data_IF_650577228746
#
_entry.id   IF_650577228746
#
_cell.length_a   1.000
_cell.length_b   1.000
_cell.length_c   1.000
_cell.angle_alpha   90.00
_cell.angle_beta   90.00
_cell.angle_gamma   90.00
#
_symmetry.space_group_name_H-M   'P 1'
#
loop_
_entity.id
_entity.type
_entity.pdbx_description
1 polymer ?
#
# COMPACT_ATOMS: atom_id res chain seq x y z
N UNK A 1 22.41 -11.24 -1.88
CA UNK A 1 23.13 -10.85 -3.38
C UNK A 1 22.37 -9.52 -3.56
N UNK A 2 23.37 -8.46 -3.72
CA UNK A 2 23.20 -6.92 -4.28
C UNK A 2 22.31 -7.59 -5.73
N UNK A 3 21.19 -7.52 -6.30
CA UNK A 3 20.66 -7.36 -6.98
C UNK A 3 21.29 -5.82 -8.18
N UNK A 4 22.52 -5.49 -8.64
CA UNK A 4 22.82 -4.48 -9.12
C UNK A 4 21.75 -4.24 -10.71
N UNK A 5 20.36 -3.87 -10.55
CA UNK A 5 19.77 -3.56 -11.93
C UNK A 5 20.27 -2.10 -12.16
N UNK A 6 20.26 -2.13 -13.28
CA UNK A 6 20.40 -1.44 -13.79
C UNK A 6 19.34 0.08 -14.01
N UNK A 7 19.62 1.51 -13.01
CA UNK A 7 18.54 2.35 -12.78
C UNK A 7 18.28 2.75 -13.57
N UNK A 8 19.16 2.45 -15.13
CA UNK A 8 19.01 3.64 -15.97
C UNK A 8 17.55 3.12 -17.07
N UNK A 9 16.76 2.04 -16.52
CA UNK A 9 15.99 1.66 -17.28
C UNK A 9 14.54 2.51 -17.03
N UNK A 10 13.12 2.39 -18.01
CA UNK A 10 11.97 2.97 -17.92
C UNK A 10 11.24 1.94 -17.08
N UNK A 11 10.03 2.29 -16.42
CA UNK A 11 9.46 1.44 -15.60
C UNK A 11 8.75 0.34 -16.57
N UNK A 12 8.22 0.55 -17.42
CA UNK A 12 7.65 -0.46 -17.94
C UNK A 12 8.81 -1.55 -18.68
N UNK A 13 10.36 -1.14 -18.69
CA UNK A 13 11.12 -2.20 -18.82
C UNK A 13 11.38 -2.83 -17.13
N UNK A 14 11.51 -2.16 -16.48
CA UNK A 14 11.55 -3.00 -14.84
C UNK A 14 10.74 -3.36 -14.97
N UNK A 15 8.68 -3.27 -15.31
CA UNK A 15 8.27 -4.33 -14.60
C UNK A 15 7.76 -5.34 -15.17
N UNK A 16 8.72 -5.67 -16.35
CA UNK A 16 9.03 -6.81 -16.72
C UNK A 16 10.13 -8.03 -16.31
N UNK A 17 11.29 -7.27 -16.14
CA UNK A 17 12.38 -7.79 -16.27
C UNK A 17 13.09 -8.14 -14.38
N UNK A 18 12.75 -7.02 -13.61
CA UNK A 18 13.42 -7.15 -12.22
C UNK A 18 13.28 -8.09 -11.53
N UNK A 19 13.98 -8.80 -10.82
CA UNK A 19 14.15 -10.35 -10.26
C UNK A 19 14.15 -11.59 -11.17
N UNK A 20 14.15 -11.63 -12.25
CA UNK A 20 13.68 -12.40 -13.40
C UNK A 20 14.93 -12.06 -14.28
N UNK A 21 16.10 -11.16 -14.26
CA UNK A 21 16.88 -10.64 -15.42
C UNK A 21 17.81 -12.04 -16.27
N UNK A 22 17.85 -13.20 -15.30
CA UNK A 22 18.46 -14.51 -16.00
C UNK A 22 16.84 -15.42 -15.59
N UNK A 23 17.30 -16.49 -16.52
CA UNK A 23 16.64 -17.55 -16.80
C UNK A 23 16.78 -18.21 -15.20
N UNK A 24 15.66 -19.52 -15.09
CA UNK A 24 15.78 -19.92 -13.88
C UNK A 24 16.86 -21.27 -14.11
N UNK A 25 17.85 -21.25 -13.24
CA UNK A 25 19.40 -22.17 -12.99
C UNK A 25 18.97 -23.57 -13.53
N UNK A 26 18.15 -24.09 -13.27
CA UNK A 26 17.92 -25.17 -12.77
C UNK A 26 17.57 -25.68 -14.18
N UNK A 27 16.65 -25.25 -15.03
CA UNK A 27 15.66 -25.97 -15.81
C UNK A 27 15.79 -25.29 -16.84
N UNK A 28 16.01 -23.14 -17.38
CA UNK A 28 15.95 -22.73 -18.22
C UNK A 28 15.22 -21.82 -18.44
N UNK A 29 14.11 -22.13 -17.59
CA UNK A 29 12.68 -21.67 -17.66
C UNK A 29 12.61 -19.82 -17.99
N UNK A 30 12.14 -19.41 -18.62
CA UNK A 30 12.29 -17.53 -19.25
C UNK A 30 11.10 -17.67 -17.99
N UNK A 31 9.96 -18.04 -17.88
CA UNK A 31 8.80 -17.48 -16.71
C UNK A 31 9.23 -18.16 -14.89
N UNK A 32 8.75 -17.11 -14.52
CA UNK A 32 9.58 -17.43 -12.80
C UNK A 32 8.93 -18.87 -12.40
N UNK A 33 9.60 -19.50 -12.18
CA UNK A 33 8.39 -20.77 -11.69
C UNK A 33 8.20 -21.03 -10.26
N UNK A 34 7.05 -21.61 -10.11
CA UNK A 34 6.19 -21.45 -8.97
C UNK A 34 6.60 -22.80 -7.70
N UNK A 35 7.39 -22.41 -7.35
CA UNK A 35 7.92 -23.12 -5.91
C UNK A 35 7.21 -23.44 -5.03
N UNK A 36 6.40 -24.02 -5.45
CA UNK A 36 5.41 -24.38 -4.16
C UNK A 36 5.76 -25.96 -3.06
N UNK A 37 6.61 -25.50 -2.59
CA UNK A 37 7.58 -26.25 -1.66
C UNK A 37 7.51 -25.41 0.10
N UNK A 38 7.04 -26.40 1.04
CA UNK A 38 7.41 -26.34 2.46
C UNK A 38 9.26 -25.27 3.08
N UNK A 39 9.87 -26.60 2.33
CA UNK A 39 10.99 -27.15 2.89
C UNK A 39 12.35 -27.05 1.98
N UNK A 40 13.71 -27.08 2.15
CA UNK A 40 14.42 -27.33 0.72
C UNK A 40 15.67 -27.87 1.36
N UNK A 41 16.72 -28.76 0.68
CA UNK A 41 17.34 -29.86 1.36
C UNK A 41 18.73 -29.03 1.39
N UNK A 42 19.49 -29.76 2.77
CA UNK A 42 20.99 -29.22 2.25
C UNK A 42 21.58 -30.04 1.95
N UNK A 43 22.95 -29.37 1.82
CA UNK A 43 24.11 -30.02 1.00
C UNK A 43 24.77 -30.65 2.22
N UNK A 44 24.87 -30.76 3.58
CA UNK A 44 25.34 -31.20 4.59
C UNK A 44 24.75 -30.48 5.77
N UNK A 45 25.41 -31.00 7.31
CA UNK A 45 25.30 -30.50 8.17
C UNK A 45 25.82 -28.71 8.24
N UNK A 46 26.89 -28.79 8.14
CA UNK A 46 27.70 -27.31 7.84
C UNK A 46 27.21 -26.57 6.95
N UNK A 47 26.47 -26.41 5.71
CA UNK A 47 25.71 -25.87 4.96
C UNK A 47 24.46 -25.34 5.72
N UNK A 48 23.79 -26.66 6.54
CA UNK A 48 22.32 -26.40 7.41
C UNK A 48 22.99 -25.07 8.20
N UNK A 49 23.83 -25.28 8.91
CA UNK A 49 24.06 -24.22 10.29
C UNK A 49 24.55 -22.82 9.89
N UNK A 50 25.07 -23.03 8.19
CA UNK A 50 25.90 -21.45 7.51
C UNK A 50 24.79 -20.79 7.34
N UNK A 51 23.55 -21.39 6.56
CA UNK A 51 22.30 -20.60 6.72
C UNK A 51 21.45 -20.49 7.68
N UNK A 52 21.38 -20.93 8.53
CA UNK A 52 20.85 -20.45 9.96
C UNK A 52 21.36 -19.54 11.17
N UNK A 53 22.82 -19.55 10.40
CA UNK A 53 23.68 -18.36 10.61
C UNK A 53 23.58 -16.94 9.94
N UNK A 54 22.84 -17.02 8.81
CA UNK A 54 23.41 -16.27 7.84
C UNK A 54 24.17 -15.96 7.23
N UNK A 55 24.86 -16.84 7.52
CA UNK A 55 26.35 -17.34 6.42
C UNK A 55 26.70 -17.52 5.58
N UNK A 56 25.55 -18.14 4.92
CA UNK A 56 25.01 -18.32 3.13
C UNK A 56 23.59 -18.24 3.14
N UNK A 57 23.48 -17.39 1.77
CA UNK A 57 22.43 -16.76 1.68
C UNK A 57 21.55 -18.27 0.59
N UNK A 58 20.48 -18.05 1.20
CA UNK A 58 19.22 -19.05 0.06
C UNK A 58 18.23 -19.47 0.77
N UNK A 59 17.55 -20.26 0.32
CA UNK A 59 16.16 -20.49 0.77
C UNK A 59 16.41 -21.91 2.66
N UNK A 60 15.86 -21.50 3.46
CA UNK A 60 15.15 -22.33 4.45
C UNK A 60 14.55 -23.05 4.69
N UNK A 61 13.13 -22.11 4.76
CA UNK A 61 11.92 -22.32 4.82
C UNK A 61 11.10 -21.99 4.34
N UNK A 62 9.46 -22.51 3.54
CA UNK A 62 9.13 -21.51 2.70
C UNK A 62 8.00 -20.28 3.52
N UNK A 63 8.43 -20.19 4.88
CA UNK A 63 7.65 -18.92 5.27
C UNK A 63 8.51 -18.36 5.40
N UNK A 64 10.08 -18.12 5.02
CA UNK A 64 10.83 -17.21 5.70
C UNK A 64 11.22 -16.91 4.16
N UNK A 65 11.78 -17.75 3.25
CA UNK A 65 11.99 -17.53 1.88
C UNK A 65 11.60 -18.33 1.10
N UNK A 66 11.18 -18.11 -0.42
CA UNK A 66 11.26 -19.01 -1.23
C UNK A 66 11.67 -17.78 -2.58
N UNK A 67 12.10 -18.43 -3.78
CA UNK A 67 12.85 -18.16 -4.92
C UNK A 67 11.35 -17.02 -5.63
N UNK A 68 10.11 -18.03 -6.12
CA UNK A 68 8.54 -16.89 -6.47
C UNK A 68 8.92 -15.62 -5.86
N UNK A 69 8.37 -15.89 -4.06
CA UNK A 69 8.66 -14.81 -3.46
C UNK A 69 9.56 -14.02 -3.46
N UNK A 70 10.47 -14.15 -3.69
CA UNK A 70 11.67 -13.29 -3.89
C UNK A 70 11.73 -12.57 -5.12
N UNK A 71 11.51 -13.15 -6.48
CA UNK A 71 11.40 -12.38 -7.38
C UNK A 71 10.36 -11.36 -7.43
N UNK A 72 9.05 -11.30 -6.80
CA UNK A 72 7.82 -10.49 -6.49
C UNK A 72 8.60 -9.44 -5.87
N UNK A 73 9.29 -9.75 -4.56
CA UNK A 73 9.53 -8.64 -3.36
C UNK A 73 11.17 -7.91 -4.44
N UNK A 74 11.86 -8.65 -4.81
CA UNK A 74 12.79 -7.86 -5.94
C UNK A 74 12.61 -6.43 -6.90
N UNK A 75 11.08 -7.35 -7.37
CA UNK A 75 10.71 -6.40 -8.56
C UNK A 75 9.71 -5.48 -7.76
N UNK A 76 8.94 -5.14 -7.19
CA UNK A 76 8.35 -4.31 -6.30
C UNK A 76 9.25 -3.31 -5.32
N UNK A 77 10.46 -3.87 -5.45
CA UNK A 77 11.65 -2.70 -4.50
C UNK A 77 12.07 -1.99 -5.80
N UNK A 78 12.55 -3.05 -6.57
CA UNK A 78 13.31 -2.16 -7.65
C UNK A 78 11.80 -0.77 -8.33
N UNK A 79 10.88 -1.14 -8.51
CA UNK A 79 9.63 -0.42 -8.83
C UNK A 79 9.43 0.64 -8.10
N UNK A 80 9.50 0.67 -6.89
CA UNK A 80 9.33 1.81 -5.63
C UNK A 80 10.42 2.20 -5.61
N UNK A 81 12.10 1.74 -5.91
CA UNK A 81 12.73 3.10 -5.64
C UNK A 81 13.28 2.38 -5.20
N UNK A 82 13.61 0.78 -4.13
CA UNK A 82 13.64 0.63 -2.48
C UNK A 82 15.08 -0.24 -2.61
N UNK A 83 15.82 -0.35 -1.51
CA UNK A 83 16.80 -1.41 -1.26
C UNK A 83 16.25 -2.76 -1.31
N UNK A 84 15.01 -3.16 -0.57
CA UNK A 84 14.41 -4.44 -0.23
C UNK A 84 13.10 -4.32 -0.16
N UNK A 85 12.25 -5.25 -0.21
CA UNK A 85 10.82 -5.75 -0.04
C UNK A 85 10.76 -6.81 0.72
N UNK A 86 9.44 -6.96 1.35
CA UNK A 86 9.10 -8.45 2.33
C UNK A 86 7.31 -8.48 1.24
N UNK A 87 7.49 -9.57 1.29
CA UNK A 87 5.76 -10.19 0.68
C UNK A 87 5.19 -10.84 1.53
N UNK A 88 4.33 -10.60 2.14
CA UNK A 88 3.20 -11.10 3.59
C UNK A 88 1.41 -11.36 3.02
N UNK A 89 1.03 -11.91 3.90
CA UNK A 89 0.10 -12.71 3.52
C UNK A 89 -1.45 -11.77 3.10
N UNK A 90 -1.11 -10.35 3.57
CA UNK A 90 -2.35 -9.25 3.02
C UNK A 90 -1.70 -7.91 3.20
N UNK A 91 -2.15 -6.63 2.72
CA UNK A 91 -2.17 -5.44 3.08
C UNK A 91 -2.50 -5.62 4.46
N UNK A 92 -3.48 -5.54 5.39
CA UNK A 92 -3.08 -5.82 6.58
C UNK A 92 -1.82 -6.29 7.82
N UNK A 93 -1.48 -7.36 7.28
CA UNK A 93 0.15 -7.84 7.72
C UNK A 93 1.07 -7.04 7.25
N UNK A 94 1.44 -5.95 6.04
CA UNK A 94 2.14 -5.56 6.02
C UNK A 94 2.00 -4.10 6.75
N UNK A 95 0.93 -3.79 7.17
CA UNK A 95 0.73 -2.65 7.94
C UNK A 95 1.02 -2.67 9.61
N UNK A 96 0.33 -4.25 9.96
CA UNK A 96 0.70 -4.66 11.10
C UNK A 96 2.43 -4.61 11.49
N UNK A 97 2.91 -5.42 10.78
CA UNK A 97 4.06 -6.17 10.59
C UNK A 97 5.40 -4.84 10.71
N UNK A 98 4.69 -3.56 10.00
CA UNK A 98 5.65 -2.02 10.22
C UNK A 98 5.39 -1.69 11.15
N UNK A 99 4.46 -1.61 11.93
CA UNK A 99 4.21 -0.68 13.20
C UNK A 99 5.07 -1.73 14.43
N UNK A 100 4.64 -3.41 14.58
CA UNK A 100 4.94 -4.07 15.25
C UNK A 100 6.71 -3.94 15.44
N UNK A 101 7.43 -3.65 13.79
CA UNK A 101 8.73 -3.75 14.17
C UNK A 101 9.47 -2.48 14.45
N UNK A 102 8.77 -1.25 14.75
CA UNK A 102 8.42 0.33 14.87
C UNK A 102 8.49 0.54 16.28
N UNK A 103 6.85 0.18 17.11
CA UNK A 103 6.87 0.29 18.12
C UNK A 103 6.77 -0.78 19.08
N UNK A 104 6.69 -0.62 20.32
CA UNK A 104 6.53 -1.51 21.52
C UNK A 104 5.46 -1.11 21.98
N UNK A 105 5.03 -1.54 23.66
CA UNK A 105 4.25 -1.15 24.54
C UNK A 105 4.90 0.04 25.02
N UNK A 106 3.95 0.67 25.41
CA UNK A 106 3.99 2.70 25.70
C UNK A 106 4.16 3.55 24.46
N UNK A 107 4.87 2.98 23.22
CA UNK A 107 5.25 3.85 22.03
C UNK A 107 3.53 4.16 21.26
N UNK A 108 3.99 5.43 20.79
CA UNK A 108 2.78 5.67 20.23
C UNK A 108 2.50 6.18 18.46
N UNK A 109 2.00 5.82 17.27
CA UNK A 109 2.17 6.10 16.36
C UNK A 109 1.13 7.32 15.85
N UNK A 110 1.50 8.03 15.46
CA UNK A 110 0.78 9.61 14.88
C UNK A 110 0.39 8.82 13.15
N UNK A 111 -1.04 9.20 12.98
CA UNK A 111 -1.75 9.01 11.81
C UNK A 111 -2.40 9.97 11.42
N UNK A 112 -2.86 10.50 9.86
CA UNK A 112 -3.77 10.64 9.24
C UNK A 112 -5.06 10.11 9.69
N UNK A 113 -6.33 10.86 10.10
CA UNK A 113 -7.24 10.78 10.08
C UNK A 113 -8.36 9.75 8.56
N UNK A 114 -7.48 10.26 7.58
CA UNK A 114 -8.30 10.02 6.18
C UNK A 114 -7.80 8.78 5.33
N UNK A 115 -7.40 7.52 6.34
CA UNK A 115 -6.60 6.45 5.82
C UNK A 115 -8.15 5.32 5.85
N UNK A 116 -7.41 4.18 5.17
CA UNK A 116 -8.26 2.71 5.09
C UNK A 116 -9.08 2.71 6.38
N UNK A 117 -9.79 2.21 6.51
CA UNK A 117 -10.94 1.81 7.41
C UNK A 117 -10.56 0.69 8.65
N UNK A 118 -9.80 -0.19 7.97
CA UNK A 118 -9.17 -1.53 8.90
C UNK A 118 -8.13 -0.93 9.27
N UNK A 119 -7.00 0.04 8.62
CA UNK A 119 -5.80 0.29 9.44
C UNK A 119 -6.34 1.45 10.51
N UNK A 120 -7.16 2.05 10.38
CA UNK A 120 -8.11 2.81 11.51
C UNK A 120 -7.94 2.30 13.12
N UNK A 121 -8.95 1.26 12.70
CA UNK A 121 -9.82 0.00 13.56
C UNK A 121 -8.55 -1.16 14.33
N UNK A 122 -6.98 -0.97 13.51
CA UNK A 122 -6.07 -1.84 13.66
C UNK A 122 -5.63 -0.51 14.75
N UNK A 123 -4.92 0.73 14.66
CA UNK A 123 -4.38 1.59 15.34
C UNK A 123 -5.38 1.93 16.79
N UNK A 124 -6.56 2.12 16.28
CA UNK A 124 -7.47 2.37 17.22
C UNK A 124 -8.25 1.23 18.51
N UNK A 125 -8.49 0.12 17.65
CA UNK A 125 -8.74 -0.75 18.85
C UNK A 125 -7.65 -2.18 19.11
N UNK A 126 -6.76 -2.79 17.88
CA UNK A 126 -6.03 -3.78 18.17
C UNK A 126 -5.07 -3.69 18.39
N UNK A 127 -4.02 -2.29 18.74
CA UNK A 127 -3.06 -2.60 18.61
C UNK A 127 -2.76 -1.35 20.26
N UNK A 128 -3.61 -0.87 20.78
CA UNK A 128 -3.49 -0.47 22.18
C UNK A 128 -3.78 -1.63 23.30
N UNK A 129 -4.37 -3.04 22.72
CA UNK A 129 -4.28 -4.74 23.51
C UNK A 129 -3.19 -5.33 23.46
N UNK A 130 -2.17 -4.49 22.46
CA UNK A 130 -0.63 -4.64 22.72
C UNK A 130 0.48 -3.56 23.43
N UNK A 131 -0.38 -2.42 23.72
CA UNK A 131 -0.06 -1.13 24.85
C UNK A 131 0.89 -0.04 23.74
N UNK A 132 0.12 -0.45 22.23
CA UNK A 132 0.80 0.78 21.20
C UNK A 132 -0.26 1.94 20.93
N UNK A 133 -0.12 2.75 21.29
CA UNK A 133 -1.03 3.74 21.05
C UNK A 133 -1.38 4.64 19.47
N UNK A 134 -2.12 5.14 19.17
CA UNK A 134 -2.27 6.03 17.99
C UNK A 134 -3.08 7.51 18.17
N UNK A 135 -2.49 8.71 17.73
CA UNK A 135 -2.80 10.01 17.68
C UNK A 135 -3.25 10.18 16.25
N UNK A 136 -4.66 10.08 16.29
CA UNK A 136 -5.24 10.42 14.41
C UNK A 136 -5.54 11.94 14.67
N UNK A 137 -4.91 12.69 13.78
CA UNK A 137 -4.93 14.02 13.49
C UNK A 137 -5.58 13.81 12.13
N UNK A 138 -5.88 15.61 11.86
CA UNK A 138 -6.40 16.46 10.53
C UNK A 138 -5.59 16.38 9.53
N UNK A 139 -4.91 15.91 8.42
CA UNK A 139 -4.02 16.53 7.90
C UNK A 139 -4.06 17.27 7.33
N UNK A 140 -5.60 18.34 6.98
CA UNK A 140 -5.56 19.89 6.85
C UNK A 140 -5.66 20.81 7.50
N UNK A 141 -5.45 20.29 9.15
CA UNK A 141 -5.35 21.06 10.02
C UNK A 141 -3.81 21.75 9.89
N UNK A 142 -3.48 23.08 10.13
CA UNK A 142 -2.19 23.11 10.18
C UNK A 142 -1.66 23.50 11.34
N UNK A 143 -0.44 22.57 11.24
CA UNK A 143 0.64 22.30 12.23
C UNK A 143 0.15 20.62 13.10
N UNK A 144 -0.61 20.30 12.24
CA UNK A 144 -1.44 19.06 13.11
C UNK A 144 -0.51 17.85 13.45
N UNK A 145 0.39 17.34 12.20
CA UNK A 145 1.35 16.39 12.38
C UNK A 145 2.62 16.76 13.86
N UNK A 146 2.80 18.26 13.60
CA UNK A 146 4.15 18.41 14.39
C UNK A 146 3.84 18.74 15.83
N UNK A 147 2.28 19.37 15.97
CA UNK A 147 2.06 19.43 17.20
C UNK A 147 1.37 17.68 18.17
N UNK A 148 1.53 17.04 17.27
CA UNK A 148 1.01 15.56 18.21
C UNK A 148 2.25 14.52 18.34
N UNK A 149 3.06 14.84 17.54
CA UNK A 149 4.65 13.83 17.75
C UNK A 149 4.87 14.42 19.40
N UNK A 150 4.93 13.10 19.80
CA UNK A 150 5.87 13.34 20.99
C UNK A 150 6.57 12.48 21.37
N UNK A 151 8.01 12.33 22.79
CA UNK A 151 8.95 11.66 22.72
C UNK A 151 8.64 10.06 22.53
N UNK A 152 7.45 9.70 22.63
CA UNK A 152 7.29 7.89 22.38
C UNK A 152 6.21 7.67 21.40
N UNK A 153 6.52 8.78 20.66
CA UNK A 153 6.22 9.03 18.71
C UNK A 153 7.37 7.93 18.24
N UNK A 154 7.06 6.96 17.39
CA UNK A 154 8.01 6.34 16.47
C UNK A 154 7.51 6.04 15.28
N UNK A 155 6.30 6.31 14.59
CA UNK A 155 6.39 6.97 13.10
C UNK A 155 5.15 7.56 13.08
N UNK A 156 5.25 8.72 11.51
CA UNK A 156 3.90 9.09 11.24
C UNK A 156 3.79 7.96 10.21
N UNK A 157 2.41 7.75 9.77
CA UNK A 157 1.56 6.87 8.77
C UNK A 157 0.78 8.04 8.37
N UNK A 158 0.80 7.69 6.95
CA UNK A 158 -0.30 8.57 5.88
C UNK A 158 -0.55 7.70 4.53
N UNK A 159 -1.80 7.81 4.03
CA UNK A 159 -1.79 7.12 2.59
C UNK A 159 -1.44 8.02 1.64
N UNK A 160 -0.94 7.82 0.44
CA UNK A 160 -0.78 8.44 -1.05
C UNK A 160 -1.88 9.12 -1.56
N UNK A 161 -2.95 8.36 -1.65
CA UNK A 161 -4.39 9.01 -1.97
C UNK A 161 -5.92 8.16 -0.88
N UNK A 162 -6.23 8.94 -0.31
CA UNK A 162 -7.12 9.03 0.98
C UNK A 162 -8.33 8.06 0.38
N UNK A 163 -8.41 6.98 1.33
CA UNK A 163 -9.80 6.51 1.27
C UNK A 163 -11.19 7.24 1.70
N UNK A 164 -12.01 7.19 1.46
CA UNK A 164 -12.77 6.74 0.39
C UNK A 164 -12.76 8.12 -0.69
N UNK A 165 -12.50 9.84 -0.41
CA UNK A 165 -13.08 10.62 -0.98
C UNK A 165 -11.59 11.21 -1.59
N UNK A 166 -10.41 10.38 -1.85
CA UNK A 166 -9.30 10.50 -2.92
C UNK A 166 -8.85 12.19 -2.11
N UNK A 167 -8.46 11.83 -1.09
CA UNK A 167 -7.63 13.50 -0.72
C UNK A 167 -6.15 13.09 -0.46
N UNK A 168 -5.39 13.82 -0.62
CA UNK A 168 -4.12 14.28 -0.60
C UNK A 168 -3.32 14.76 0.15
N UNK A 169 -2.43 14.31 0.49
CA UNK A 169 -1.41 15.05 1.80
C UNK A 169 -0.08 14.95 1.24
N UNK A 170 0.98 16.65 1.77
CA UNK A 170 2.07 16.63 0.95
C UNK A 170 2.68 15.86 1.83
N UNK A 171 3.46 14.28 1.03
CA UNK A 171 4.35 14.10 1.81
C UNK A 171 5.59 14.45 2.00
N UNK A 172 6.19 15.52 1.26
CA UNK A 172 7.61 15.95 1.59
C UNK A 172 7.27 17.04 2.31
N UNK A 173 6.24 17.86 2.87
CA UNK A 173 6.35 18.43 4.04
C UNK A 173 6.20 17.33 5.15
N UNK A 174 5.19 16.27 5.19
CA UNK A 174 5.22 15.64 6.79
C UNK A 174 6.50 14.53 6.75
N UNK A 175 7.61 14.15 5.73
CA UNK A 175 8.78 13.55 5.58
C UNK A 175 9.64 14.38 6.66
N UNK A 176 9.35 15.99 6.19
CA UNK A 176 9.94 16.75 6.71
C UNK A 176 10.13 16.84 8.12
N UNK A 177 9.10 16.46 8.80
CA UNK A 177 8.41 16.95 10.09
C UNK A 177 8.75 15.89 10.71
N UNK A 178 8.97 14.65 10.36
CA UNK A 178 8.75 13.58 10.86
C UNK A 178 10.73 13.08 10.59
N UNK A 179 11.37 13.69 9.98
CA UNK A 179 12.68 13.59 10.28
C UNK A 179 12.94 14.34 11.11
N UNK A 180 12.55 15.64 11.19
CA UNK A 180 13.12 16.57 12.35
C UNK A 180 13.04 15.95 13.61
N UNK A 181 11.81 14.92 13.63
CA UNK A 181 11.25 14.57 14.98
C UNK A 181 12.37 13.24 15.59
N UNK A 182 13.02 12.83 14.09
CA UNK A 182 14.11 11.44 13.83
C UNK A 182 13.18 10.09 14.68
N UNK A 183 11.78 10.19 13.38
CA UNK A 183 10.94 8.82 13.04
C UNK A 183 11.00 9.44 11.95
N UNK A 184 10.87 7.88 11.31
CA UNK A 184 10.65 7.78 9.91
C UNK A 184 8.88 8.18 9.68
N UNK A 185 8.75 8.49 8.25
CA UNK A 185 7.83 8.76 7.37
C UNK A 185 7.32 7.45 6.70
N UNK A 186 5.65 6.37 7.13
CA UNK A 186 5.02 5.37 6.46
C UNK A 186 4.19 5.82 6.15
N UNK A 187 4.01 5.21 4.81
CA UNK A 187 3.29 5.87 3.62
C UNK A 187 2.94 4.47 2.90
N UNK A 188 1.19 4.22 3.16
CA UNK A 188 0.76 3.36 2.16
C UNK A 188 0.14 4.06 0.61
N UNK A 189 0.72 3.03 -0.41
CA UNK A 189 1.04 3.94 -1.94
C UNK A 189 0.05 2.69 -2.61
N UNK A 190 -1.11 2.14 -1.97
CA UNK A 190 -1.83 1.23 -2.80
C UNK A 190 -2.49 2.00 -3.83
N UNK A 191 -2.72 2.86 -4.08
CA UNK A 191 -3.69 3.33 -4.75
C UNK A 191 -3.27 3.87 -5.96
N UNK A 192 -1.67 4.86 -5.32
CA UNK A 192 -0.93 5.55 -6.67
C UNK A 192 -0.11 4.24 -7.06
N UNK A 193 0.14 3.06 -7.01
CA UNK A 193 1.34 2.48 -7.02
C UNK A 193 2.97 2.86 -7.29
N UNK A 194 3.74 2.26 -7.58
CA UNK A 194 4.86 2.45 -8.06
C UNK A 194 4.85 3.31 -9.58
N UNK A 195 3.46 3.45 -10.12
CA UNK A 195 3.71 3.77 -11.25
C UNK A 195 3.61 5.17 -11.52
N UNK A 196 2.07 5.65 -10.71
CA UNK A 196 2.19 7.37 -11.02
C UNK A 196 3.06 7.68 -9.19
N UNK A 197 3.03 7.28 -8.44
CA UNK A 197 3.80 7.77 -7.65
C UNK A 197 4.67 7.07 -6.70
N UNK A 198 6.15 7.33 -6.62
CA UNK A 198 7.30 7.14 -5.17
C UNK A 198 7.93 7.67 -4.27
N UNK A 199 6.80 7.24 -3.68
CA UNK A 199 6.53 8.18 -2.24
C UNK A 199 8.48 8.53 -1.70
N UNK A 200 9.29 7.59 -1.88
CA UNK A 200 11.07 7.26 -1.80
C UNK A 200 11.41 9.10 -2.33
N UNK A 201 10.98 9.30 -3.48
CA UNK A 201 11.26 10.52 -4.17
C UNK A 201 10.53 11.78 -3.35
N UNK A 202 10.27 11.60 -2.47
CA UNK A 202 9.57 12.94 -1.29
C UNK A 202 9.95 12.75 -0.01
N UNK A 203 10.40 11.75 0.27
CA UNK A 203 11.04 11.58 1.39
C UNK A 203 10.46 10.61 2.77
N UNK A 204 9.48 9.75 1.99
CA UNK A 204 9.21 8.63 2.15
C UNK A 204 9.86 7.71 3.12
N UNK A 205 10.24 6.99 3.98
CA UNK A 205 11.35 5.84 4.66
C UNK A 205 11.16 4.72 4.19
N UNK A 206 9.56 4.04 4.73
CA UNK A 206 9.09 2.94 4.23
C UNK A 206 7.46 3.20 3.54
N UNK A 207 7.31 2.15 2.07
CA UNK A 207 6.03 2.23 1.61
C UNK A 207 5.34 0.84 1.70
N UNK A 208 4.40 0.76 1.79
CA UNK A 208 3.44 -0.52 2.14
C UNK A 208 2.60 -0.22 0.98
N UNK A 209 2.11 -1.10 0.64
CA UNK A 209 0.95 -1.57 -0.49
C UNK A 209 -0.07 -3.30 -0.02
N UNK A 210 -1.31 -2.77 -0.08
CA UNK A 210 -1.91 -3.82 -0.64
C UNK A 210 -2.04 -4.49 -1.78
N UNK A 211 -1.42 -5.50 -2.09
CA UNK A 211 -0.79 -6.30 -3.59
C UNK A 211 -1.81 -6.90 -3.82
N UNK A 212 -2.83 -6.98 -3.07
CA UNK A 212 -4.58 -7.42 -3.44
C UNK A 212 -5.19 -6.07 -4.43
N UNK A 213 -4.97 -5.27 -4.18
CA UNK A 213 -5.35 -4.17 -5.22
C UNK A 213 -4.67 -3.67 -6.90
N UNK A 214 -4.28 -2.80 -7.19
CA UNK A 214 -3.57 -2.48 -8.28
C UNK A 214 -2.59 -3.05 -9.01
N UNK A 215 -1.59 -3.86 -7.91
CA UNK A 215 -0.49 -4.54 -8.19
C UNK A 215 -1.00 -6.30 -8.46
N UNK A 216 -1.95 -6.57 -7.87
CA UNK A 216 -2.41 -7.96 -8.64
C UNK A 216 -4.11 -7.76 -9.54
N UNK A 217 -4.62 -6.51 -9.38
CA UNK A 217 -5.64 -6.04 -10.31
C UNK A 217 -7.01 -6.69 -10.70
N UNK A 218 -6.92 -7.96 -10.39
CA UNK A 218 -8.12 -8.85 -11.11
C UNK A 218 -8.29 -9.57 -9.96
N UNK A 219 -8.89 -8.78 -8.93
CA UNK A 219 -9.53 -9.76 -7.45
C UNK A 219 -9.39 -11.67 -7.10
N UNK A 220 -8.23 -11.55 -7.45
CA UNK A 220 -7.33 -12.69 -7.39
C UNK A 220 -7.05 -13.84 -5.93
N UNK A 221 -5.98 -12.85 -5.76
CA UNK A 221 -5.11 -13.20 -4.67
C UNK A 221 -5.07 -12.14 -3.61
N UNK A 222 -5.04 -12.49 -2.20
CA UNK A 222 -4.80 -11.05 -1.46
C UNK A 222 -3.37 -11.68 -0.88
N UNK A 223 -2.62 -10.35 -0.89
CA UNK A 223 -0.98 -10.17 -0.26
C UNK A 223 -0.55 -8.45 0.12
N UNK A 224 0.06 -8.52 0.59
CA UNK A 224 0.91 -7.26 1.25
C UNK A 224 2.46 -6.91 0.68
N UNK A 225 3.16 -5.81 0.69
CA UNK A 225 4.68 -5.86 0.30
C UNK A 225 4.70 -4.45 1.24
N UNK A 226 5.74 -4.91 1.94
CA UNK A 226 6.68 -4.06 3.09
C UNK A 226 7.74 -3.41 1.58
N UNK A 227 8.26 -1.95 1.53
CA UNK A 227 9.04 -1.53 0.97
C UNK A 227 10.02 -0.89 1.77
N UNK A 228 11.35 -1.07 1.92
CA UNK A 228 12.59 -0.30 2.37
C UNK A 228 13.26 0.52 1.88
N UNK A 229 13.35 1.69 1.94
CA UNK A 229 14.03 2.51 1.71
C UNK A 229 16.08 2.49 0.95
N UNK A 230 15.62 1.92 2.93
CA UNK A 230 17.37 2.10 3.16
C UNK A 230 18.03 3.18 3.58
N UNK A 231 16.85 4.68 3.75
CA UNK A 231 17.93 5.49 3.64
C UNK A 231 17.54 6.43 5.39
N UNK A 232 16.42 5.61 6.08
CA UNK A 232 16.19 6.16 7.42
C UNK A 232 17.64 6.13 8.37
N UNK A 233 17.89 6.98 9.56
CA UNK A 233 19.36 6.87 10.02
C UNK A 233 19.15 6.28 11.33
N UNK A 234 18.78 4.91 11.39
CA UNK A 234 18.20 3.89 12.80
C UNK A 234 19.24 4.35 14.09
N UNK A 235 20.87 4.18 13.56
CA UNK A 235 21.62 4.74 14.61
C UNK A 235 21.39 5.87 15.19
N UNK A 236 21.37 7.18 14.15
CA UNK A 236 21.13 8.50 14.80
C UNK A 236 20.10 9.15 15.35
N UNK A 237 18.84 8.39 15.14
CA UNK A 237 17.90 8.16 15.68
C UNK A 237 17.59 8.01 17.31
N UNK A 238 18.47 6.95 17.63
CA UNK A 238 18.28 6.84 19.29
C UNK A 238 17.22 6.60 19.34
N UNK A 239 16.26 5.96 18.81
CA UNK A 239 14.62 5.46 18.90
C UNK A 239 14.26 4.36 18.69
N UNK A 240 15.15 3.19 17.74
CA UNK A 240 15.25 2.12 17.39
C UNK A 240 15.76 1.03 17.97
N UNK A 241 16.05 0.86 19.63
CA UNK A 241 17.22 -0.08 19.73
C UNK A 241 16.98 -1.62 19.49
N UNK A 242 16.29 -2.25 19.30
CA UNK A 242 15.97 -3.39 18.76
C UNK A 242 16.30 -3.44 17.04
N UNK A 243 16.63 -2.81 16.48
CA UNK A 243 17.02 -2.38 15.04
C UNK A 243 18.69 -2.39 15.38
N UNK A 244 19.20 -1.66 16.13
CA UNK A 244 20.56 -1.30 16.07
C UNK A 244 21.39 -1.96 17.28
N UNK A 245 20.86 -2.60 18.38
CA UNK A 245 21.50 -3.45 19.26
C UNK A 245 21.45 -4.90 19.14
N UNK A 246 21.94 -5.26 19.55
CA UNK A 246 22.61 -6.87 19.38
C UNK A 246 20.95 -7.68 19.73
N UNK A 247 20.39 -8.67 19.11
CA UNK A 247 19.14 -9.46 19.28
C UNK A 247 19.15 -10.28 19.88
N UNK A 248 19.04 -10.82 20.83
CA UNK A 248 18.83 -12.41 21.57
C UNK A 248 18.08 -13.20 21.01
N UNK A 249 16.93 -12.98 20.44
CA UNK A 249 16.28 -14.13 19.24
C UNK A 249 16.62 -14.04 18.28
N UNK A 250 18.37 -13.95 18.21
CA UNK A 250 18.79 -14.13 16.42
C UNK A 250 20.23 -13.91 16.84
N UNK A 251 21.12 -15.21 17.35
CA UNK A 251 22.26 -15.03 17.85
C UNK A 251 22.57 -13.49 18.00
N UNK A 252 22.59 -12.04 18.65
CA UNK A 252 23.12 -11.26 19.05
C UNK A 252 23.54 -10.41 17.43
N UNK A 253 22.82 -10.89 16.65
CA UNK A 253 22.96 -9.58 15.74
C UNK A 253 22.57 -8.43 15.80
N UNK A 254 23.26 -7.18 15.21
CA UNK A 254 22.74 -6.04 14.71
C UNK A 254 22.04 -6.07 13.60
N UNK A 255 20.69 -5.68 13.69
CA UNK A 255 20.50 -5.59 11.93
C UNK A 255 20.83 -4.55 11.30
N UNK A 256 20.80 -3.05 11.81
CA UNK A 256 21.55 -2.16 11.19
C UNK A 256 23.19 -2.32 10.54
N UNK A 257 23.87 -3.08 11.42
CA UNK A 257 25.35 -3.55 11.27
C UNK A 257 25.53 -4.57 10.81
N UNK A 258 25.16 -5.55 11.07
CA UNK A 258 25.51 -6.60 9.95
C UNK A 258 24.64 -6.88 8.78
N UNK A 259 23.32 -6.19 8.40
CA UNK A 259 22.34 -6.50 7.21
C UNK A 259 22.51 -5.02 6.79
N UNK A 260 22.69 -3.77 7.36
CA UNK A 260 22.95 -2.61 6.89
C UNK A 260 21.58 -2.02 6.03
N UNK A 261 22.16 -1.73 4.76
CA UNK A 261 20.93 -0.47 4.73
C UNK A 261 19.05 -1.43 4.78
N UNK A 262 19.12 -3.23 4.41
CA UNK A 262 17.71 -3.66 4.56
C UNK A 262 17.49 -4.57 5.46
N UNK A 263 18.45 -3.67 6.67
CA UNK A 263 18.09 -3.51 8.64
C UNK A 263 16.13 -3.63 8.51
N UNK A 264 15.74 -3.19 8.03
CA UNK A 264 14.17 -2.75 8.20
C UNK A 264 13.21 -4.11 8.26
N UNK A 265 12.99 -4.23 6.92
CA UNK A 265 12.65 -5.61 6.19
C UNK A 265 13.15 -7.06 6.58
N UNK A 266 14.91 -7.00 6.73
CA UNK A 266 15.30 -8.11 7.16
C UNK A 266 14.94 -8.40 8.76
N UNK A 267 15.11 -7.37 9.64
CA UNK A 267 14.49 -7.88 11.05
C UNK A 267 12.74 -8.17 11.26
N UNK A 268 11.80 -7.86 10.28
CA UNK A 268 10.59 -8.39 10.07
C UNK A 268 10.65 -9.86 9.41
N UNK A 269 11.34 -9.77 8.71
CA UNK A 269 11.33 -11.36 8.09
C UNK A 269 11.90 -12.41 9.11
N UNK A 270 13.18 -12.26 10.05
CA UNK A 270 13.62 -13.11 10.70
C UNK A 270 13.30 -13.26 12.11
N UNK A 271 11.91 -12.31 12.62
CA UNK A 271 11.32 -12.05 13.89
C UNK A 271 10.06 -12.84 13.68
N UNK A 272 9.16 -11.16 13.06
CA UNK A 272 7.71 -10.93 13.03
C UNK A 272 7.33 -12.31 11.92
N UNK A 273 7.69 -11.89 10.55
CA UNK A 273 7.40 -13.33 9.88
C UNK A 273 7.82 -14.88 10.18
N UNK A 274 8.82 -14.93 10.84
CA UNK A 274 9.38 -15.85 11.43
C UNK A 274 8.01 -16.86 12.94
N UNK A 275 7.89 -16.09 13.35
CA UNK A 275 7.28 -15.93 14.37
C UNK A 275 6.08 -15.96 14.78
N UNK A 276 5.25 -15.06 13.65
CA UNK A 276 3.92 -14.66 13.54
C UNK A 276 2.97 -15.29 12.39
N UNK A 277 3.92 -15.61 11.49
CA UNK A 277 3.49 -16.27 9.90
C UNK A 277 2.60 -15.84 9.14
N UNK A 278 2.10 -14.56 8.67
CA UNK A 278 1.81 -14.18 7.41
C UNK A 278 2.63 -14.21 6.29
N UNK A 279 2.93 -15.43 5.94
CA UNK A 279 3.65 -15.70 4.45
C UNK A 279 2.80 -15.93 3.12
N UNK A 280 3.30 -14.44 2.42
CA UNK A 280 3.06 -15.06 1.20
C UNK A 280 3.21 -16.26 0.01
N UNK A 281 1.72 -16.52 -0.10
CA UNK A 281 2.35 -17.81 -1.00
C UNK A 281 2.40 -17.96 -2.21
N UNK A 282 3.90 -18.84 -2.73
CA UNK A 282 3.89 -18.82 -4.08
C UNK A 282 3.35 -18.85 -5.41
N UNK A 283 1.63 -19.11 -5.12
CA UNK A 283 1.23 -19.06 -6.02
C UNK A 283 0.72 -17.67 -5.87
N UNK A 284 0.42 -16.74 -5.11
CA UNK A 284 -0.26 -15.44 -4.83
C UNK A 284 0.62 -14.24 -5.47
N UNK A 285 2.36 -14.91 -5.24
CA UNK A 285 3.76 -14.01 -5.39
C UNK A 285 3.34 -13.88 -6.89
N UNK A 286 3.34 -15.42 -7.86
CA UNK A 286 3.33 -15.28 -8.96
C UNK A 286 1.93 -14.68 -10.08
N UNK A 287 0.84 -14.23 -9.21
CA UNK A 287 -0.26 -14.03 -9.53
C UNK A 287 0.28 -12.24 -10.04
N UNK A 288 1.27 -11.44 -8.57
CA UNK A 288 1.10 -10.32 -8.39
C UNK A 288 2.45 -10.36 -10.01
N UNK A 289 3.27 -10.93 -9.69
CA UNK A 289 4.18 -10.73 -10.66
C UNK A 289 3.77 -11.12 -12.50
N UNK A 290 2.33 -11.51 -12.41
CA UNK A 290 2.16 -11.31 -13.98
C UNK A 290 0.85 -10.31 -14.05
N UNK A 291 0.54 -9.81 -12.64
CA UNK A 291 -0.10 -8.28 -12.58
C UNK A 291 0.82 -7.23 -12.37
N UNK A 292 1.99 -7.21 -12.38
CA UNK A 292 3.56 -6.39 -11.97
C UNK A 292 3.53 -6.18 -14.24
N UNK A 293 3.57 -7.26 -14.20
CA UNK A 293 3.82 -6.69 -16.05
C UNK A 293 3.23 -6.18 -16.85
N UNK A 294 1.69 -5.63 -16.18
CA UNK A 294 0.85 -4.66 -17.02
C UNK A 294 0.57 -3.64 -16.05
N UNK A 295 1.21 -3.58 -15.12
CA UNK A 295 0.78 -2.70 -14.07
C UNK A 295 0.73 -0.97 -14.96
N UNK A 296 1.40 -0.66 -15.28
CA UNK A 296 1.46 0.60 -16.69
C UNK A 296 0.07 0.62 -17.18
N UNK A 297 0.42 -0.31 -18.56
CA UNK A 297 -0.85 -0.18 -18.81
C UNK A 297 -2.39 -0.49 -18.29
N UNK A 298 -2.42 -0.65 -17.49
CA UNK A 298 -3.40 -1.31 -16.89
C UNK A 298 -4.31 0.32 -15.74
N UNK A 299 -2.90 1.10 -15.29
CA UNK A 299 -3.03 1.92 -14.18
C UNK A 299 -3.64 2.84 -14.94
N UNK A 300 -2.50 3.30 -16.12
CA UNK A 300 -2.91 4.44 -17.21
C UNK A 300 -4.86 4.42 -17.75
N UNK A 301 -4.87 2.56 -17.96
CA UNK A 301 -6.34 3.21 -18.45
C UNK A 301 -7.41 3.18 -17.36
N UNK A 302 -7.37 2.92 -16.03
CA UNK A 302 -8.22 3.20 -15.30
C UNK A 302 -8.21 4.35 -14.98
N UNK A 303 -6.98 5.79 -14.58
CA UNK A 303 -7.11 7.00 -14.60
C UNK A 303 -7.24 7.43 -16.08
N UNK A 304 -7.20 7.24 -17.25
CA UNK A 304 -7.97 7.98 -18.46
C UNK A 304 -9.23 7.71 -18.22
N UNK A 305 -10.19 6.71 -17.87
CA UNK A 305 -11.46 6.16 -17.73
C UNK A 305 -11.99 6.95 -16.67
N UNK A 306 -11.19 6.80 -15.79
CA UNK A 306 -12.06 8.31 -14.40
C UNK A 306 -11.64 9.73 -14.78
N UNK A 307 -10.82 9.92 -15.49
CA UNK A 307 -11.19 11.63 -15.68
C UNK A 307 -12.22 11.73 -16.50
N UNK A 308 -12.85 10.67 -17.49
CA UNK A 308 -13.85 11.07 -17.84
C UNK A 308 -15.14 11.13 -17.77
N UNK A 309 -15.15 10.06 -16.67
CA UNK A 309 -16.27 9.91 -15.39
C UNK A 309 -16.08 10.72 -14.68
N UNK A 310 -15.48 11.29 -14.56
CA UNK A 310 -15.43 12.44 -13.33
C UNK A 310 -15.72 13.74 -14.34
N UNK A 311 -15.39 13.93 -15.20
CA UNK A 311 -15.81 15.04 -16.46
C UNK A 311 -17.23 14.93 -16.70
N UNK A 312 -17.93 13.36 -16.45
CA UNK A 312 -19.74 13.06 -17.03
C UNK A 312 -19.76 13.70 -15.99
N UNK A 313 -19.85 13.04 -14.59
CA UNK A 313 -20.31 12.93 -13.23
C UNK A 313 -20.25 14.61 -12.73
N UNK A 314 -19.11 15.73 -13.06
CA UNK A 314 -19.29 17.07 -12.98
C UNK A 314 -20.00 18.12 -13.85
N UNK A 315 -20.40 17.62 -14.84
CA UNK A 315 -21.83 18.23 -15.67
C UNK A 315 -22.99 17.41 -14.99
N UNK A 316 -23.31 16.23 -14.50
CA UNK A 316 -24.69 15.54 -14.64
C UNK A 316 -25.45 16.38 -13.97
N UNK A 317 -26.61 16.74 -14.51
CA UNK A 317 -27.53 17.61 -13.41
C UNK A 317 -28.32 16.81 -11.86
N UNK A 318 -28.12 15.73 -11.68
CA UNK A 318 -28.70 14.58 -11.01
C UNK A 318 -27.21 14.30 -9.84
N UNK A 319 -26.24 15.09 -10.13
CA UNK A 319 -24.99 14.80 -8.63
C UNK A 319 -24.57 16.28 -8.51
N UNK A 320 -24.37 16.24 -7.14
CA UNK A 320 -24.17 17.06 -6.36
C UNK A 320 -23.13 17.69 -6.11
N UNK A 321 -21.93 16.81 -5.76
CA UNK A 321 -20.14 16.88 -5.83
C UNK A 321 -19.82 15.54 -6.53
N UNK A 322 -18.37 15.95 -6.63
CA UNK A 322 -17.44 15.33 -6.76
C UNK A 322 -16.08 15.14 -6.64
N UNK A 323 -15.73 14.16 -5.51
CA UNK A 323 -14.50 14.43 -4.80
C UNK A 323 -13.63 13.79 -5.34
N UNK A 324 -13.00 14.83 -6.25
CA UNK A 324 -11.75 14.27 -7.38
C UNK A 324 -10.57 15.24 -7.27
N UNK A 325 -9.37 15.34 -6.97
CA UNK A 325 -8.44 16.28 -6.82
C UNK A 325 -7.80 16.91 -8.30
N UNK A 326 -8.06 16.50 -9.57
CA UNK A 326 -8.06 16.57 -10.35
C UNK A 326 -8.49 17.99 -10.92
N UNK A 327 -10.26 18.36 -9.62
CA UNK A 327 -11.06 19.10 -10.28
C UNK A 327 -10.73 20.85 -9.66
N UNK A 328 -10.56 21.59 -10.45
CA UNK A 328 -9.73 22.97 -10.35
C UNK A 328 -10.28 23.48 -9.04
N UNK A 329 -11.06 23.32 -8.24
CA UNK A 329 -11.95 23.46 -6.65
C UNK A 329 -12.02 22.55 -5.82
N UNK A 330 -10.74 21.91 -5.98
CA UNK A 330 -10.55 20.95 -5.24
C UNK A 330 -9.18 21.34 -4.15
N UNK A 331 -9.63 20.85 -3.00
CA UNK A 331 -8.27 21.96 -2.30
C UNK A 331 -6.97 21.09 -2.69
N UNK A 332 -7.45 19.87 -3.27
CA UNK A 332 -5.94 18.58 -3.52
C UNK A 332 -5.53 19.23 -4.83
N UNK A 333 -5.73 20.38 -5.53
CA UNK A 333 -5.59 20.29 -6.93
C UNK A 333 -4.00 20.73 -7.21
N UNK A 334 -3.39 21.65 -6.09
CA UNK A 334 -2.42 21.88 -6.42
C UNK A 334 -1.56 20.83 -5.88
N UNK A 335 -1.87 20.20 -4.79
CA UNK A 335 -0.72 18.55 -4.46
C UNK A 335 -1.14 17.72 -5.55
N UNK A 336 -2.21 17.86 -6.48
CA UNK A 336 -2.99 16.78 -7.57
C UNK A 336 -1.79 16.82 -8.52
N UNK A 337 -1.66 18.16 -9.08
CA UNK A 337 -0.52 18.56 -10.40
C UNK A 337 0.78 18.25 -9.85
N UNK A 338 1.07 18.36 -8.37
CA UNK A 338 2.44 18.21 -7.97
C UNK A 338 3.04 16.87 -8.03
N UNK A 339 2.35 15.73 -7.48
CA UNK A 339 2.35 14.32 -7.37
C UNK A 339 1.98 13.29 -8.24
N UNK A 340 1.14 13.82 -8.88
CA UNK A 340 0.32 12.88 -10.34
C UNK A 340 0.05 13.67 -11.77
N UNK A 341 1.65 14.61 -12.08
CA UNK A 341 1.28 14.70 -13.40
C UNK A 341 1.00 14.26 -14.47
N UNK A 342 0.95 12.53 -14.67
CA UNK A 342 0.23 11.75 -14.90
C UNK A 342 -1.25 11.36 -14.91
N UNK A 343 -1.91 11.77 -13.97
CA UNK A 343 -3.40 11.63 -13.10
C UNK A 343 -3.32 10.36 -12.17
N UNK A 344 -4.37 10.60 -11.51
CA UNK A 344 -4.72 9.50 -10.45
C UNK A 344 -5.74 9.56 -9.91
N UNK A 345 -5.87 9.01 -9.25
CA UNK A 345 -7.03 8.44 -8.05
C UNK A 345 -8.19 8.37 -8.41
N UNK A 346 -8.46 6.94 -9.71
CA UNK A 346 -9.53 6.44 -10.23
C UNK A 346 -10.47 5.35 -9.44
N UNK A 347 -9.71 5.61 -8.16
CA UNK A 347 -10.89 5.32 -6.98
C UNK A 347 -11.50 6.89 -6.14
N UNK A 348 -12.44 7.82 -6.11
CA UNK A 348 -13.22 8.22 -6.06
C UNK A 348 -14.69 8.07 -5.25
N UNK A 349 -14.81 9.48 -4.68
CA UNK A 349 -17.23 9.85 -4.77
C UNK A 349 -17.50 10.60 -4.92
N UNK A 350 -18.61 10.77 -5.27
CA UNK A 350 -19.93 11.77 -5.83
C UNK A 350 -20.73 11.60 -4.84
N UNK A 351 -21.28 13.00 -4.40
CA UNK A 351 -22.71 12.48 -4.09
C UNK A 351 -23.94 13.18 -4.94
N UNK A 352 -24.69 12.03 -4.49
CA UNK A 352 -26.01 11.66 -5.77
C UNK A 352 -26.95 12.91 -5.21
N UNK A 353 -27.93 14.06 -5.87
CA UNK A 353 -28.73 14.82 -5.11
C UNK A 353 -29.80 13.92 -4.75
N UNK A 354 -30.79 13.98 -3.25
CA UNK A 354 -31.20 13.14 -2.97
C UNK A 354 -30.63 13.03 -1.23
N UNK A 355 -30.88 11.86 -1.07
CA UNK A 355 -30.37 11.23 0.37
C UNK A 355 -29.70 9.66 0.05
N UNK A 356 -29.79 8.65 1.14
CA UNK A 356 -29.07 7.45 1.13
C UNK A 356 -29.97 6.52 0.18
N UNK A 357 -31.71 6.84 0.15
CA UNK A 357 -32.78 6.25 -0.91
C UNK A 357 -31.96 6.44 -2.19
N UNK A 358 -31.84 7.45 -2.68
CA UNK A 358 -31.23 7.92 -4.40
C UNK A 358 -30.24 7.14 -4.39
N UNK A 359 -29.26 7.20 -3.67
CA UNK A 359 -28.01 6.83 -3.76
C UNK A 359 -27.93 4.98 -3.92
N UNK A 360 -28.52 4.61 -2.71
CA UNK A 360 -29.06 3.03 -2.95
C UNK A 360 -29.82 2.52 -4.50
N UNK A 361 -30.23 3.06 -4.69
CA UNK A 361 -31.39 3.26 -6.10
C UNK A 361 -30.69 2.94 -7.38
N UNK A 362 -29.82 4.35 -7.52
CA UNK A 362 -29.07 4.42 -8.47
C UNK A 362 -27.82 3.13 -8.15
N UNK A 363 -27.20 2.98 -7.55
CA UNK A 363 -26.19 1.60 -7.41
C UNK A 363 -27.26 0.30 -7.60
N UNK A 364 -28.10 0.13 -7.29
CA UNK A 364 -29.16 -1.13 -7.63
C UNK A 364 -29.36 -1.30 -9.32
N UNK A 365 -29.22 -0.17 -10.25
CA UNK A 365 -29.78 -0.17 -11.09
C UNK A 365 -28.37 -0.10 -12.42
N UNK A 366 -27.36 -0.31 -11.65
CA UNK A 366 -25.70 -0.17 -12.70
C UNK A 366 -25.16 -1.79 -12.86
N UNK A 367 -25.04 -2.10 -14.22
CA UNK A 367 -25.27 -3.14 -14.68
C UNK A 367 -23.94 -3.76 -14.73
N UNK A 368 -22.87 -3.13 -14.65
CA UNK A 368 -21.50 -3.02 -15.40
C UNK A 368 -20.86 -3.04 -14.19
N UNK A 369 -21.08 -2.04 -12.96
CA UNK A 369 -20.57 -2.03 -11.66
C UNK A 369 -20.89 -3.45 -11.06
N UNK A 370 -19.62 -3.51 -10.36
CA UNK A 370 -19.95 -4.55 -9.42
C UNK A 370 -20.69 -3.98 -7.86
N UNK A 371 -21.40 -4.27 -7.37
CA UNK A 371 -21.29 -4.10 -5.87
C UNK A 371 -20.85 -5.02 -5.16
N UNK A 372 -19.59 -4.41 -4.46
CA UNK A 372 -18.87 -5.07 -3.32
C UNK A 372 -17.84 -4.67 -2.93
N UNK A 373 -17.28 -4.82 -1.73
CA UNK A 373 -16.63 -4.15 -1.02
C UNK A 373 -14.63 -5.04 -0.86
N UNK A 374 -14.43 -4.16 -2.51
CA UNK A 374 -13.08 -4.03 -2.81
C UNK A 374 -13.24 -3.17 -3.92
N UNK A 375 -11.72 -2.78 -4.08
CA UNK A 375 -10.98 -1.50 -4.88
C UNK A 375 -10.63 -1.75 -6.01
N UNK A 376 -9.65 -1.27 -7.08
CA UNK A 376 -8.46 -1.46 -7.86
C UNK A 376 -8.63 -2.75 -9.11
N UNK A 377 -9.76 -3.32 -9.34
CA UNK A 377 -10.19 -4.24 -9.90
C UNK A 377 -10.04 -3.59 -11.45
N UNK A 378 -9.49 -4.15 -12.12
CA UNK A 378 -10.03 -4.02 -13.93
C UNK A 378 -11.09 -3.89 -14.05
N UNK A 379 -11.97 -4.50 -13.12
CA UNK A 379 -13.37 -3.99 -13.70
C UNK A 379 -14.08 -2.79 -12.72
N UNK A 380 -14.98 -2.53 -13.28
CA UNK A 380 -15.69 -0.84 -12.31
C UNK A 380 -16.73 -1.86 -10.81
N UNK A 381 -16.25 -1.30 -10.14
CA UNK A 381 -17.18 -1.40 -8.82
C UNK A 381 -17.70 -0.39 -8.35
N UNK A 382 -18.88 -0.38 -7.43
CA UNK A 382 -18.94 0.81 -6.65
C UNK A 382 -19.66 0.20 -4.89
N UNK A 383 -19.74 0.89 -4.25
CA UNK A 383 -20.12 0.44 -2.80
C UNK A 383 -21.04 1.85 -2.41
N UNK A 384 -22.07 1.63 -1.53
CA UNK A 384 -22.55 2.29 -0.85
C UNK A 384 -21.62 2.88 1.00
N UNK A 385 -20.43 3.70 1.04
CA UNK A 385 -19.71 3.91 1.77
C UNK A 385 -20.22 3.64 3.79
N UNK A 386 -21.58 5.09 3.61
CA UNK A 386 -21.95 4.73 4.70
C UNK A 386 -23.10 3.34 5.17
N UNK A 387 -23.48 2.69 4.67
CA UNK A 387 -24.32 1.76 5.00
C UNK A 387 -23.23 0.69 4.84
N UNK A 388 -21.93 0.09 4.25
CA UNK A 388 -21.10 -0.87 4.26
C UNK A 388 -20.10 -0.51 4.96
N UNK A 389 -18.57 0.01 4.00
CA UNK A 389 -17.48 -0.03 4.76
C UNK A 389 -17.32 0.87 6.51
N UNK A 390 -18.61 1.56 6.07
CA UNK A 390 -18.43 2.97 7.06
C UNK A 390 -19.30 2.71 8.11
N UNK A 391 -20.48 1.36 7.91
CA UNK A 391 -21.33 1.37 8.82
C UNK A 391 -21.67 0.79 10.10
N UNK A 392 -20.41 1.31 10.37
CA UNK A 392 -20.10 1.25 12.70
C UNK A 392 -19.68 2.49 12.65
N UNK A 393 -20.02 3.46 11.61
CA UNK A 393 -19.18 4.78 12.39
C UNK A 393 -20.74 5.81 12.60
N UNK A 394 -21.20 6.39 13.98
CA UNK A 394 -22.01 7.23 13.90
C UNK A 394 -22.11 8.53 12.65
N UNK A 395 -23.25 9.00 12.73
CA UNK A 395 -23.31 10.81 11.60
C UNK A 395 -22.45 11.22 11.96
N UNK A 396 -22.00 11.79 13.34
CA UNK A 396 -20.87 12.57 12.98
C UNK A 396 -19.75 12.01 12.83
N UNK A 397 -19.53 11.16 12.93
CA UNK A 397 -18.12 10.64 12.47
C UNK A 397 -17.89 10.22 10.99
N UNK A 398 -18.96 10.27 10.58
CA UNK A 398 -19.18 10.02 9.07
C UNK A 398 -18.73 11.31 8.32
N UNK A 399 -19.66 12.18 8.90
CA UNK A 399 -19.38 13.15 8.67
C UNK A 399 -17.62 14.12 8.65
N UNK A 400 -17.24 13.93 9.50
CA UNK A 400 -16.10 14.02 9.83
C UNK A 400 -14.92 13.40 8.38
N UNK A 401 -15.38 12.50 8.10
CA UNK A 401 -14.90 11.49 7.20
C UNK A 401 -15.13 12.14 5.49
N UNK A 402 -16.12 13.06 5.61
CA UNK A 402 -16.66 13.77 4.63
C UNK A 402 -17.88 13.14 3.91
N UNK A 403 -18.13 11.65 4.42
CA UNK A 403 -18.92 10.86 3.76
C UNK A 403 -20.54 10.87 4.52
N UNK A 404 -21.40 11.48 3.48
CA UNK A 404 -22.32 11.93 3.42
C UNK A 404 -23.91 10.47 3.53
N UNK A 405 -25.01 10.50 3.87
CA UNK A 405 -25.80 9.27 3.58
C UNK A 405 -26.26 9.29 2.08
N UNK A 406 -25.56 10.42 1.04
CA UNK A 406 -25.70 10.17 -0.32
C UNK A 406 -24.48 10.24 -1.12
N UNK A 407 -23.50 9.67 -0.24
CA UNK A 407 -22.16 9.77 -0.89
C UNK A 407 -21.79 8.35 -1.79
N UNK A 408 -21.35 7.62 -2.60
CA UNK A 408 -21.31 6.92 -3.79
C UNK A 408 -19.93 6.65 -3.72
N UNK A 409 -19.44 5.65 -3.65
CA UNK A 409 -17.28 5.43 -3.69
C UNK A 409 -17.51 4.51 -5.60
N UNK A 410 -17.37 5.35 -6.37
CA UNK A 410 -16.53 4.27 -7.29
C UNK A 410 -15.27 3.75 -7.80
N UNK A 411 -14.46 2.76 -7.82
CA UNK A 411 -13.60 1.97 -8.27
C UNK A 411 -13.88 2.05 -10.13
N UNK A 412 -13.16 2.44 -10.88
CA UNK A 412 -13.63 3.15 -12.25
C UNK A 412 -12.37 1.66 -12.81
N UNK A 413 -12.83 0.51 -13.74
CA UNK A 413 -12.00 -0.26 -14.06
C UNK A 413 -11.45 0.09 -15.71
N UNK A 414 -11.00 -1.12 -16.69
CA UNK A 414 -10.49 -0.95 -17.52
C UNK A 414 -11.63 -1.09 -18.92
N UNK A 415 -12.75 -1.33 -18.87
CA UNK A 415 -13.79 -1.05 -19.64
C UNK A 415 -13.30 -0.40 -20.70
N UNK A 416 -14.08 -0.58 -21.67
CA UNK A 416 -14.51 0.53 -22.66
C UNK A 416 -15.06 1.67 -21.78
N UNK A 417 -14.80 3.41 -22.40
CA UNK A 417 -15.66 4.22 -21.66
C UNK A 417 -16.88 4.50 -21.97
N UNK A 418 -17.33 4.59 -23.28
CA UNK A 418 -18.71 4.48 -23.84
C UNK A 418 -19.67 4.32 -23.20
N UNK A 419 -19.07 2.60 -22.66
CA UNK A 419 -20.21 1.18 -22.07
C UNK A 419 -20.17 1.70 -20.62
N UNK A 420 -19.44 2.17 -19.87
CA UNK A 420 -19.09 3.17 -18.02
C UNK A 420 -19.85 4.36 -18.74
N UNK A 421 -19.67 4.89 -19.26
CA UNK A 421 -20.89 6.45 -19.21
C UNK A 421 -22.35 5.52 -19.42
N UNK A 422 -22.31 4.54 -20.70
CA UNK A 422 -23.68 4.56 -20.84
C UNK A 422 -24.22 3.76 -19.30
N UNK A 423 -23.89 2.79 -18.72
CA UNK A 423 -24.47 2.38 -17.65
C UNK A 423 -24.32 3.39 -16.56
N UNK A 424 -24.31 4.48 -16.19
CA UNK A 424 -23.99 5.54 -15.34
C UNK A 424 -25.24 6.32 -15.66
N UNK A 425 -25.68 6.78 -17.02
CA UNK A 425 -26.25 7.20 -17.49
C UNK A 425 -27.90 6.89 -17.16
N UNK A 426 -27.56 5.32 -17.95
CA UNK A 426 -28.78 4.52 -17.64
C UNK A 426 -29.41 4.71 -15.97
N UNK A 427 -28.53 4.33 -15.16
CA UNK A 427 -28.56 4.52 -13.74
C UNK A 427 -29.25 5.68 -13.37
N UNK A 428 -28.97 6.46 -13.95
CA UNK A 428 -29.43 7.91 -13.46
C UNK A 428 -31.11 8.31 -14.30
N UNK A 429 -31.19 7.48 -14.82
CA UNK A 429 -32.75 7.03 -15.91
C UNK A 429 -32.63 8.49 -17.02
N UNK A 430 -31.28 7.91 -17.71
CA UNK A 430 -31.54 9.02 -19.43
C UNK A 430 -31.58 8.38 -20.25
#
# INVERSE_FOLDING_TARGET
>A
MSYTYDNNYHFETIQLHAGQENPDPATDARAVPIYQTTSFVFKNSAHAAARFALADAGNIYGRLTNSTVDAFEQRIAALEGGVAALGVASGAAAINYTFLNLASAGDNIVSAKTIYGGTYNLLEHTLPQYGITATFIDPDEEGAFENAINDKTKAVFIETIGNPNATLIDIEKVAAIAHAHKIPLVVDSTFATPYLLRPFEYGADIVVHSATKFIGGHGTAIGGVIVDSGKFDWEGSGKFPSLVEPNPSYHGISFTKDVGAAAFVTKIRAILLRDTGATLAPLHAFLFLQGLETLSLRVERHVENALKVVDFLSKHPKVESVNHPSLPDSPYHELYKKYFPNGGASIFTFNIKGGAKEAQAFIDKLKIFSLLANVADVKSLVIHPASTTHSQLNEKELAEQGIQPNTIRLSIGTEHIDDIIADLSQAFGD
#
